data_IF_389522100282
#
_entry.id   IF_389522100282
#
_cell.length_a   1.000
_cell.length_b   1.000
_cell.length_c   1.000
_cell.angle_alpha   90.00
_cell.angle_beta   90.00
_cell.angle_gamma   90.00
#
_symmetry.space_group_name_H-M   'P 1'
#
loop_
_entity.id
_entity.type
_entity.pdbx_description
1 polymer ?
#
# COMPACT_ATOMS: atom_id res chain seq x y z
N UNK A 1 57.46 -16.01 6.91
CA UNK A 1 56.16 -16.04 7.33
C UNK A 1 55.21 -15.42 7.66
N UNK A 2 55.32 -14.25 6.86
CA UNK A 2 53.64 -13.49 7.04
C UNK A 2 52.54 -13.80 6.62
N UNK A 3 51.82 -13.35 7.74
CA UNK A 3 50.29 -13.65 7.53
C UNK A 3 49.93 -12.65 7.14
N UNK A 4 48.66 -12.38 5.91
CA UNK A 4 48.01 -11.67 5.97
C UNK A 4 46.71 -11.45 6.42
N UNK A 5 46.46 -10.80 6.99
CA UNK A 5 44.95 -10.82 7.71
C UNK A 5 44.11 -9.99 6.85
N UNK A 6 42.96 -10.73 6.13
CA UNK A 6 42.04 -10.33 5.55
C UNK A 6 41.34 -9.24 6.31
N UNK A 7 41.27 -8.05 6.06
CA UNK A 7 40.13 -6.78 6.65
C UNK A 7 38.94 -7.19 5.96
N UNK A 8 38.19 -6.63 6.71
CA UNK A 8 36.69 -6.01 6.26
C UNK A 8 35.56 -6.80 6.11
N UNK A 9 34.50 -6.44 6.62
CA UNK A 9 33.22 -6.69 6.47
C UNK A 9 32.48 -6.14 5.21
N UNK A 10 31.90 -6.80 4.56
CA UNK A 10 30.75 -6.22 3.61
C UNK A 10 29.49 -6.77 4.08
N UNK A 11 28.40 -6.84 4.86
CA UNK A 11 26.82 -7.63 4.39
C UNK A 11 26.66 -8.03 3.61
N UNK A 12 26.50 -8.79 3.30
CA UNK A 12 25.38 -9.72 2.40
C UNK A 12 24.23 -9.00 2.27
N UNK A 13 23.78 -8.48 0.81
CA UNK A 13 22.80 -8.04 0.79
C UNK A 13 21.65 -9.71 1.48
N UNK A 14 20.44 -9.37 1.58
CA UNK A 14 19.78 -9.96 2.31
C UNK A 14 18.92 -10.54 0.47
N UNK A 15 19.69 -11.45 0.16
CA UNK A 15 19.02 -12.16 -0.92
C UNK A 15 18.45 -13.11 -0.20
N UNK A 16 17.00 -13.02 -0.58
CA UNK A 16 16.29 -14.57 0.25
C UNK A 16 16.58 -15.91 -0.98
N UNK A 17 16.86 -16.84 -0.33
CA UNK A 17 17.47 -18.31 -0.99
C UNK A 17 16.18 -18.29 -2.42
N UNK A 18 17.23 -18.75 -2.77
CA UNK A 18 15.71 -19.44 -4.34
C UNK A 18 14.41 -20.11 -3.92
N UNK A 19 15.21 -20.71 -3.06
CA UNK A 19 14.57 -22.22 -2.50
C UNK A 19 13.67 -21.66 -1.34
N UNK A 20 13.31 -20.57 -0.79
CA UNK A 20 12.22 -19.92 0.27
C UNK A 20 10.86 -20.62 -0.41
N UNK A 21 10.15 -20.48 0.19
CA UNK A 21 8.35 -20.44 0.32
C UNK A 21 8.45 -18.95 -0.16
N UNK A 22 7.29 -18.21 -0.92
CA UNK A 22 6.55 -17.85 -1.03
C UNK A 22 5.93 -16.99 0.58
N UNK A 23 6.59 -15.63 0.80
CA UNK A 23 5.76 -15.00 2.08
C UNK A 23 4.01 -15.18 1.72
N UNK A 24 3.42 -15.34 3.25
CA UNK A 24 1.65 -15.57 2.99
C UNK A 24 1.84 -13.62 2.71
N UNK A 25 0.45 -13.41 1.61
CA UNK A 25 -0.14 -12.23 1.49
C UNK A 25 -0.34 -11.45 2.65
N UNK A 26 0.44 -10.12 2.67
CA UNK A 26 -0.09 -9.64 4.06
C UNK A 26 -1.61 -9.14 4.27
N UNK A 27 -2.13 -9.09 5.25
CA UNK A 27 -3.20 -8.78 5.71
C UNK A 27 -4.07 -7.92 5.68
N UNK A 28 -4.90 -7.45 5.77
CA UNK A 28 -5.18 -5.76 5.69
C UNK A 28 -6.69 -6.03 6.21
N UNK A 29 -7.32 -4.90 6.92
CA UNK A 29 -8.18 -4.64 7.54
C UNK A 29 -9.03 -3.85 7.72
N UNK A 30 -9.97 -3.32 8.39
CA UNK A 30 -10.61 -1.83 9.02
C UNK A 30 -10.39 -2.10 10.85
N UNK A 31 -9.27 -1.27 11.33
CA UNK A 31 -8.70 -1.07 12.53
C UNK A 31 -9.02 0.43 12.95
N UNK A 32 -9.54 0.53 14.08
CA UNK A 32 -9.70 1.87 14.66
C UNK A 32 -11.29 2.29 15.06
N UNK A 33 -11.37 3.29 15.44
CA UNK A 33 -13.11 3.54 15.80
C UNK A 33 -13.69 5.20 16.21
N UNK A 34 -14.74 6.11 15.98
CA UNK A 34 -14.87 7.16 16.06
C UNK A 34 -13.58 8.34 15.91
N UNK A 35 -13.03 7.66 14.50
CA UNK A 35 -11.72 8.75 13.90
C UNK A 35 -10.21 8.48 14.73
N UNK A 36 -10.36 7.41 15.56
CA UNK A 36 -9.16 7.06 15.72
C UNK A 36 -8.13 6.34 14.91
N UNK A 37 -6.73 6.44 14.63
CA UNK A 37 -6.16 5.68 14.26
C UNK A 37 -4.64 5.92 13.73
N UNK A 38 -4.05 5.70 13.48
CA UNK A 38 -2.40 5.33 13.62
C UNK A 38 -1.64 5.42 12.37
N UNK A 39 -0.29 5.28 12.56
CA UNK A 39 0.65 5.66 11.16
C UNK A 39 0.38 4.26 10.15
N UNK A 40 -0.22 3.03 10.55
CA UNK A 40 -0.49 1.76 9.58
C UNK A 40 -1.54 2.27 8.96
N UNK A 41 -2.39 3.11 8.92
CA UNK A 41 -3.97 3.47 8.45
C UNK A 41 -3.31 4.76 7.07
N UNK A 42 -1.91 4.98 6.75
CA UNK A 42 -1.26 5.32 5.60
C UNK A 42 -1.63 4.81 4.23
N UNK A 43 -2.32 5.04 3.21
CA UNK A 43 -1.83 4.96 1.88
C UNK A 43 -1.31 5.82 1.33
N UNK A 44 -0.15 5.94 0.10
CA UNK A 44 -0.25 6.10 -0.94
C UNK A 44 -1.04 6.08 -2.07
N UNK A 45 -1.69 7.17 -3.06
CA UNK A 45 -2.12 7.37 -4.19
C UNK A 45 -1.32 6.55 -4.98
N UNK A 46 -0.84 5.62 -5.68
CA UNK A 46 -0.14 5.61 -7.17
C UNK A 46 -1.42 5.89 -8.34
N UNK A 47 -0.96 7.10 -8.75
CA UNK A 47 -1.81 7.26 -10.14
C UNK A 47 -0.69 7.52 -11.14
N UNK A 48 -1.52 8.06 -12.26
CA UNK A 48 -0.19 8.45 -13.66
C UNK A 48 0.23 9.86 -13.94
N UNK A 49 -0.77 11.04 -12.65
CA UNK A 49 -0.03 12.03 -13.08
C UNK A 49 -0.44 12.26 -11.71
N UNK A 50 0.14 13.47 -11.34
CA UNK A 50 0.17 15.01 -10.31
C UNK A 50 -0.99 14.66 -9.49
N UNK A 51 -2.28 14.22 -9.89
CA UNK A 51 -3.69 14.29 -9.10
C UNK A 51 -4.44 12.73 -9.67
N UNK A 52 -4.66 12.41 -9.03
CA UNK A 52 -5.91 11.30 -8.88
C UNK A 52 -7.19 12.05 -9.50
N UNK A 53 -7.47 11.40 -11.11
CA UNK A 53 -8.71 11.96 -12.12
C UNK A 53 -9.47 10.68 -11.33
N UNK A 54 -11.00 11.70 -11.66
CA UNK A 54 -12.11 10.50 -11.95
C UNK A 54 -11.61 9.76 -12.49
N UNK A 55 -12.36 8.04 -12.65
CA UNK A 55 -12.33 7.26 -13.46
C UNK A 55 -10.74 6.43 -13.97
N UNK A 56 -9.54 7.36 -12.97
CA UNK A 56 -8.28 6.68 -13.31
C UNK A 56 -8.16 5.60 -12.61
N UNK A 57 -7.45 4.53 -13.55
CA UNK A 57 -7.19 3.41 -12.53
C UNK A 57 -5.67 4.22 -11.39
N UNK A 58 -6.08 3.79 -10.42
CA UNK A 58 -4.73 4.03 -9.23
C UNK A 58 -4.56 2.76 -9.13
N UNK A 59 -3.41 2.84 -7.57
CA UNK A 59 -2.93 2.21 -6.63
C UNK A 59 -3.08 2.62 -5.33
N UNK A 60 -3.14 1.94 -4.48
CA UNK A 60 -3.00 2.20 -2.74
C UNK A 60 -2.13 1.28 -2.75
N UNK A 61 -0.74 2.03 -2.04
CA UNK A 61 0.78 1.70 -1.77
C UNK A 61 0.58 1.60 -0.36
N UNK A 62 0.09 1.07 0.65
CA UNK A 62 0.83 1.39 2.46
C UNK A 62 2.14 2.07 2.48
N UNK A 63 2.49 2.84 3.36
CA UNK A 63 3.68 3.73 3.72
C UNK A 63 4.46 2.91 4.44
N UNK A 64 3.95 2.19 5.43
CA UNK A 64 4.89 1.18 6.22
C UNK A 64 5.53 -0.17 5.82
N UNK A 65 4.75 -0.55 5.04
CA UNK A 65 5.40 -1.69 4.38
C UNK A 65 5.36 -1.97 3.08
N UNK A 66 5.19 -1.24 2.22
CA UNK A 66 5.43 -0.81 0.94
C UNK A 66 4.44 -2.12 -0.15
N UNK A 67 3.44 -2.29 0.39
CA UNK A 67 2.72 -3.58 0.08
C UNK A 67 1.53 -2.83 -0.98
N UNK A 68 0.77 -3.77 -2.29
CA UNK A 68 -0.23 -2.75 -3.00
C UNK A 68 -1.30 -3.19 -2.00
N UNK A 69 -2.23 -2.49 -1.96
CA UNK A 69 -3.80 -3.07 -1.79
C UNK A 69 -4.03 -3.85 -2.80
N UNK A 70 -4.17 -5.15 -2.62
CA UNK A 70 -4.94 -6.16 -3.71
C UNK A 70 -5.90 -7.19 -3.18
N UNK A 71 -6.67 -7.83 -4.22
CA UNK A 71 -8.00 -8.51 -4.78
C UNK A 71 -7.57 -9.60 -5.15
N UNK A 72 -7.83 -10.82 -4.57
CA UNK A 72 -7.63 -11.82 -5.50
C UNK A 72 -9.24 -12.63 -5.99
N UNK A 73 -8.76 -13.57 -6.68
CA UNK A 73 -9.93 -14.56 -7.45
C UNK A 73 -10.90 -15.11 -5.93
N UNK A 74 -10.01 -15.79 -5.69
CA UNK A 74 -10.89 -16.23 -4.17
C UNK A 74 -11.97 -15.45 -3.94
N UNK A 75 -12.92 -16.17 -3.19
CA UNK A 75 -14.43 -16.01 -2.89
C UNK A 75 -14.33 -16.93 -1.45
N UNK A 76 -14.72 -16.16 -0.03
CA UNK A 76 -14.91 -16.61 0.87
C UNK A 76 -16.24 -17.78 1.34
N UNK A 77 -16.52 -18.81 1.78
CA UNK A 77 -17.82 -19.39 2.36
C UNK A 77 -18.59 -18.55 3.23
N UNK A 78 -19.35 -19.51 4.16
CA UNK A 78 -20.22 -19.33 5.04
C UNK A 78 -18.87 -18.36 6.07
N UNK A 79 -19.08 -16.96 6.98
CA UNK A 79 -20.53 -16.68 6.62
C UNK A 79 -20.65 -15.22 5.65
N UNK A 80 -19.62 -15.24 5.14
CA UNK A 80 -19.36 -13.74 4.12
C UNK A 80 -19.58 -14.53 2.77
N UNK A 81 -20.58 -15.59 2.20
CA UNK A 81 -20.46 -16.07 1.08
C UNK A 81 -20.15 -14.82 -0.24
N UNK A 82 -19.67 -15.24 -1.17
CA UNK A 82 -19.29 -14.32 -2.53
C UNK A 82 -18.21 -13.36 -2.75
N UNK A 83 -17.69 -13.18 -0.82
CA UNK A 83 -16.75 -11.78 -0.85
C UNK A 83 -15.58 -11.84 -1.44
N UNK A 84 -14.53 -11.62 -1.70
CA UNK A 84 -13.51 -11.75 -2.50
C UNK A 84 -12.49 -11.11 -1.16
N UNK A 85 -11.44 -11.96 -0.90
CA UNK A 85 -10.01 -11.24 -0.47
C UNK A 85 -9.49 -10.60 -0.46
N UNK A 86 -9.06 -9.16 0.26
CA UNK A 86 -8.23 -8.14 0.57
C UNK A 86 -7.44 -8.63 1.15
N UNK A 87 -6.20 -8.15 0.73
CA UNK A 87 -4.90 -8.66 1.30
C UNK A 87 -3.68 -7.29 0.57
N UNK A 88 -2.29 -7.35 1.26
CA UNK A 88 -1.09 -6.62 0.91
C UNK A 88 -0.19 -7.60 -0.58
N UNK A 89 0.09 -7.62 -1.49
CA UNK A 89 0.97 -7.70 -2.57
C UNK A 89 2.14 -6.72 -2.67
N UNK A 90 3.88 -7.41 -2.53
CA UNK A 90 5.01 -6.05 -2.81
C UNK A 90 4.46 -5.72 -4.26
N UNK A 91 4.40 -6.99 -5.32
CA UNK A 91 4.14 -6.84 -6.96
C UNK A 91 3.12 -5.68 -7.63
N UNK A 92 3.24 -5.12 -8.25
CA UNK A 92 2.16 -4.32 -9.20
C UNK A 92 1.83 -5.11 -9.81
N UNK A 93 0.02 -5.41 -10.35
CA UNK A 93 -0.52 -6.23 -11.11
C UNK A 93 -1.81 -5.81 -11.84
N UNK A 94 -2.52 -6.87 -12.09
CA UNK A 94 -3.78 -6.43 -12.25
C UNK A 94 -4.83 -6.36 -11.16
N UNK A 95 -4.36 -7.02 -10.19
CA UNK A 95 -5.40 -7.34 -9.08
C UNK A 95 -5.09 -6.43 -7.87
N UNK A 96 -4.36 -4.97 -8.28
CA UNK A 96 -3.56 -3.62 -7.60
C UNK A 96 -4.65 -2.55 -8.21
N UNK A 97 -5.09 -2.76 -9.05
CA UNK A 97 -5.28 -1.79 -9.34
C UNK A 97 -7.00 -1.27 -9.14
N UNK A 98 -7.24 0.15 -8.92
CA UNK A 98 -8.61 0.34 -8.17
C UNK A 98 -9.18 1.60 -9.08
N UNK A 99 -10.38 1.72 -9.35
CA UNK A 99 -10.63 2.79 -10.04
C UNK A 99 -12.30 3.18 -9.12
N UNK A 100 -11.86 4.41 -8.59
CA UNK A 100 -13.24 5.43 -7.88
C UNK A 100 -14.65 5.19 -8.89
N UNK A 101 -15.63 4.63 -8.40
CA UNK A 101 -16.89 4.70 -9.11
C UNK A 101 -17.82 5.59 -8.57
N UNK A 102 -18.93 5.30 -7.89
CA UNK A 102 -20.01 6.00 -7.46
C UNK A 102 -19.72 6.63 -6.07
N UNK A 103 -20.22 7.87 -5.72
CA UNK A 103 -19.69 8.69 -4.95
C UNK A 103 -19.52 10.10 -4.74
N UNK A 104 -19.70 11.00 -3.79
CA UNK A 104 -19.79 12.51 -3.80
C UNK A 104 -18.45 13.20 -3.61
N UNK A 105 -18.21 13.40 -4.92
CA UNK A 105 -16.87 14.57 -4.74
C UNK A 105 -16.90 16.36 -4.58
N UNK A 106 -16.50 16.11 -3.56
CA UNK A 106 -16.33 17.86 -2.84
C UNK A 106 -15.26 18.75 -3.79
N UNK A 107 -15.61 19.53 -4.19
CA UNK A 107 -14.94 20.63 -5.17
C UNK A 107 -14.03 21.40 -4.05
N UNK A 108 -12.48 21.23 -4.65
CA UNK A 108 -11.66 22.05 -3.06
C UNK A 108 -12.39 23.80 -3.38
N UNK A 109 -12.25 24.53 -2.04
CA UNK A 109 -12.72 26.30 -1.88
C UNK A 109 -11.67 26.27 -2.24
N UNK A 110 -12.37 27.91 -3.20
CA UNK A 110 -11.20 28.68 -4.02
C UNK A 110 -10.14 29.53 -2.77
N UNK A 111 -10.04 29.28 -1.79
CA UNK A 111 -9.69 30.16 -0.21
C UNK A 111 -8.43 29.16 0.45
N UNK A 112 -7.87 28.15 -0.29
CA UNK A 112 -6.63 27.49 0.41
C UNK A 112 -5.28 27.67 -0.18
N UNK A 113 -5.49 29.14 -0.87
CA UNK A 113 -4.04 29.48 -1.27
C UNK A 113 -3.78 30.82 -0.49
N UNK A 114 -4.40 31.75 0.18
CA UNK A 114 -4.80 32.86 0.81
C UNK A 114 -4.17 32.27 2.47
N UNK A 115 -2.86 32.55 3.28
CA UNK A 115 -2.15 32.44 4.08
C UNK A 115 -3.13 32.54 5.65
N UNK A 116 -2.83 31.95 6.21
CA UNK A 116 -3.97 31.91 7.59
C UNK A 116 -2.91 33.04 8.37
N UNK A 117 -3.44 34.89 8.34
CA UNK A 117 -3.02 35.96 8.97
C UNK A 117 -3.77 35.16 9.95
N UNK A 118 -3.21 35.09 11.44
CA UNK A 118 -3.73 34.84 12.81
C UNK A 118 -3.13 36.94 13.18
N UNK A 119 -4.58 36.92 13.96
CA UNK A 119 -4.36 37.89 15.02
C UNK A 119 -4.32 37.69 16.09
#
# INVERSE_FOLDING_TARGET
>A
MGKQVPTGDSGLPLSRPLSSPPLPPQEVSAFGEDGEGDDLDLWTVRCSGQHWEREAAVRFQHVGTSVFLSVTGEQYGSPIRGQHEVHGMASASAHNKWKAMEGIFIKPSPEASGGHDEL
#
